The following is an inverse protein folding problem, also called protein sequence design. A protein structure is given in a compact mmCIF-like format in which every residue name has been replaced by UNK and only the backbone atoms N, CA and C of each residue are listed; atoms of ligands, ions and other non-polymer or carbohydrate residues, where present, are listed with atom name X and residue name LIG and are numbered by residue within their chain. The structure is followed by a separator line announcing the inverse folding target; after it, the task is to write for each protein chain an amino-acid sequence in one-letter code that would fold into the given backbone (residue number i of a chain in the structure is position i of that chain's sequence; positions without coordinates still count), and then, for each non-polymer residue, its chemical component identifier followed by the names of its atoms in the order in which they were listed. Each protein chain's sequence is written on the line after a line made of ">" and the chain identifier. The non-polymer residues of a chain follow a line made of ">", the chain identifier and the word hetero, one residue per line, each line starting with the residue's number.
data_IF_163706450431
#
_entry.id   IF_163706450431
#
_cell.length_a   1.000
_cell.length_b   1.000
_cell.length_c   1.000
_cell.angle_alpha   90.00
_cell.angle_beta   90.00
_cell.angle_gamma   90.00
#
_symmetry.space_group_name_H-M   'P 1'
#
loop_
_entity.id
_entity.type
_entity.pdbx_description
1 polymer ?
#
# COMPACT_ATOMS: atom_id res chain seq x y z
N UNK A 1 -30.06 -3.28 -18.51
CA UNK A 1 -29.67 -2.98 -17.14
C UNK A 1 -28.85 -3.48 -16.85
N UNK A 2 -27.40 -3.50 -16.51
CA UNK A 2 -26.24 -4.44 -15.97
C UNK A 2 -26.53 -4.35 -14.01
N UNK A 3 -27.39 -4.81 -13.43
CA UNK A 3 -28.02 -5.25 -12.22
C UNK A 3 -26.83 -5.44 -11.38
N UNK A 4 -27.20 -4.82 -10.11
CA UNK A 4 -26.07 -4.74 -8.90
C UNK A 4 -25.36 -6.39 -9.02
N UNK A 5 -26.43 -7.63 -9.28
CA UNK A 5 -25.82 -8.59 -9.04
C UNK A 5 -24.62 -9.03 -9.93
N UNK A 6 -24.86 -8.83 -11.13
CA UNK A 6 -23.80 -8.86 -12.14
C UNK A 6 -22.45 -8.18 -11.62
N UNK A 7 -22.77 -6.95 -10.87
CA UNK A 7 -21.49 -6.04 -10.21
C UNK A 7 -20.78 -7.10 -9.15
N UNK A 8 -21.81 -7.72 -8.09
CA UNK A 8 -21.58 -8.53 -7.58
C UNK A 8 -20.72 -9.93 -7.61
N UNK A 9 -20.97 -10.94 -9.10
CA UNK A 9 -20.43 -11.65 -9.22
C UNK A 9 -19.19 -10.98 -9.82
N UNK A 10 -19.06 -10.35 -10.66
CA UNK A 10 -17.37 -9.96 -10.86
C UNK A 10 -16.76 -9.35 -10.21
N UNK A 11 -17.09 -8.72 -8.95
CA UNK A 11 -16.34 -8.06 -8.18
C UNK A 11 -15.11 -9.42 -7.43
N UNK A 12 -13.50 -8.86 -7.75
CA UNK A 12 -12.66 -9.33 -7.29
C UNK A 12 -11.49 -9.15 -7.80
N UNK A 13 -10.40 -9.10 -6.62
CA UNK A 13 -9.25 -9.02 -6.50
C UNK A 13 -8.33 -10.14 -6.52
N UNK A 14 -7.22 -10.01 -7.41
CA UNK A 14 -6.39 -11.12 -6.85
C UNK A 14 -4.89 -10.51 -7.32
N UNK A 15 -3.68 -11.23 -6.53
CA UNK A 15 -2.85 -11.20 -6.29
C UNK A 15 -2.13 -12.49 -7.23
N UNK A 16 -0.98 -12.57 -8.36
CA UNK A 16 -0.46 -13.43 -9.14
C UNK A 16 0.51 -13.93 -8.42
N UNK A 17 1.31 -14.82 -8.96
CA UNK A 17 2.43 -15.09 -8.40
C UNK A 17 3.21 -14.22 -8.19
N UNK A 18 4.50 -14.02 -7.18
CA UNK A 18 5.94 -13.24 -7.20
C UNK A 18 6.16 -13.99 -8.49
N UNK A 19 6.79 -12.75 -8.99
CA UNK A 19 7.51 -12.88 -10.22
C UNK A 19 9.46 -13.04 -9.37
N UNK A 20 10.49 -12.98 -10.61
CA UNK A 20 11.78 -13.12 -10.05
C UNK A 20 12.28 -11.87 -9.49
N UNK A 21 11.83 -10.55 -9.66
CA UNK A 21 11.85 -9.57 -9.04
C UNK A 21 11.35 -8.76 -7.56
N UNK A 22 11.21 -9.93 -7.42
CA UNK A 22 9.65 -9.47 -5.88
C UNK A 22 8.38 -9.10 -6.34
N UNK A 23 7.98 -8.38 -7.39
CA UNK A 23 6.89 -7.74 -8.03
C UNK A 23 5.85 -8.76 -8.12
N UNK A 24 4.72 -8.39 -7.57
CA UNK A 24 3.29 -9.19 -7.87
C UNK A 24 2.42 -8.46 -8.50
N UNK A 25 1.65 -8.91 -9.90
CA UNK A 25 0.74 -8.38 -10.35
C UNK A 25 -0.75 -8.27 -9.42
N UNK A 26 -1.45 -6.79 -9.29
CA UNK A 26 -2.95 -7.07 -8.71
C UNK A 26 -3.43 -6.65 -10.30
N UNK A 27 -4.70 -8.30 -9.82
CA UNK A 27 -5.70 -7.39 -11.07
C UNK A 27 -6.94 -7.81 -10.33
N UNK A 28 -8.28 -7.63 -11.48
CA UNK A 28 -9.25 -7.96 -10.87
C UNK A 28 -10.45 -6.69 -11.36
N UNK A 29 -11.92 -6.68 -10.87
CA UNK A 29 -13.00 -6.09 -11.00
C UNK A 29 -12.88 -5.49 -10.06
N UNK A 30 -13.14 -4.19 -9.40
CA UNK A 30 -13.60 -3.33 -8.53
C UNK A 30 -15.07 -2.81 -8.81
N UNK A 31 -15.58 -2.75 -7.47
CA UNK A 31 -17.26 -2.41 -7.94
C UNK A 31 -16.81 -0.54 -7.35
N UNK A 32 -18.09 0.24 -7.59
CA UNK A 32 -18.28 1.44 -7.48
C UNK A 32 -17.85 1.95 -6.41
N UNK A 33 -18.26 1.20 -5.37
CA UNK A 33 -18.13 1.30 -3.58
C UNK A 33 -16.04 1.77 -3.38
N UNK A 34 -15.52 0.33 -3.99
CA UNK A 34 -14.36 0.22 -3.39
C UNK A 34 -13.49 0.99 -4.60
N UNK A 35 -14.02 1.43 -6.07
CA UNK A 35 -13.49 2.19 -6.89
C UNK A 35 -13.22 3.95 -6.02
N UNK A 36 -14.64 4.24 -5.65
CA UNK A 36 -14.42 5.41 -5.20
C UNK A 36 -13.96 5.28 -3.81
N UNK A 37 -13.73 4.52 -2.80
CA UNK A 37 -12.89 4.31 -2.01
C UNK A 37 -11.28 4.76 -1.98
N UNK A 38 -10.76 3.84 -3.06
CA UNK A 38 -9.42 3.90 -3.93
C UNK A 38 -9.11 5.18 -4.38
N UNK A 39 -9.57 6.16 -4.96
CA UNK A 39 -10.05 7.68 -5.41
C UNK A 39 -9.59 8.24 -4.21
N UNK A 40 -10.55 7.96 -3.51
CA UNK A 40 -10.00 8.57 -2.21
C UNK A 40 -9.08 8.83 -1.14
N UNK A 41 -8.82 7.30 -1.45
CA UNK A 41 -6.80 7.06 -0.99
C UNK A 41 -6.16 7.61 -1.63
N UNK A 42 -6.54 7.49 -2.99
CA UNK A 42 -5.46 8.10 -3.90
C UNK A 42 -4.88 9.68 -3.97
N UNK A 43 -6.22 10.55 -3.62
CA UNK A 43 -6.00 11.78 -3.62
C UNK A 43 -5.47 12.10 -2.21
N UNK A 44 -5.80 11.37 -1.45
CA UNK A 44 -5.08 11.76 -0.03
C UNK A 44 -3.54 11.55 0.57
N UNK A 45 -3.27 10.44 -0.52
CA UNK A 45 -2.05 9.97 0.31
C UNK A 45 -0.93 9.43 -1.25
N UNK A 46 -1.32 9.92 -2.30
CA UNK A 46 -0.49 9.74 -3.82
C UNK A 46 -0.37 11.51 -4.19
N UNK A 47 -0.59 12.04 -3.34
CA UNK A 47 0.00 13.70 -3.83
C UNK A 47 1.35 14.00 -3.87
N UNK A 48 1.70 14.62 -4.66
CA UNK A 48 3.41 14.92 -4.94
C UNK A 48 3.51 15.39 -3.16
N UNK A 49 5.09 14.37 -3.40
CA UNK A 49 5.64 14.55 -1.79
C UNK A 49 4.75 13.61 -0.71
N UNK A 50 3.89 13.06 -0.89
CA UNK A 50 2.88 12.43 0.56
C UNK A 50 3.60 10.99 0.28
N UNK A 51 3.64 10.36 1.22
CA UNK A 51 4.33 9.09 1.67
C UNK A 51 5.39 8.68 0.65
N UNK A 52 6.35 9.48 0.91
CA UNK A 52 7.42 9.08 -0.28
C UNK A 52 8.99 8.42 0.55
N UNK A 53 8.48 7.53 0.11
CA UNK A 53 9.55 6.22 0.78
C UNK A 53 11.23 6.47 0.36
N UNK A 54 11.91 7.38 -0.40
CA UNK A 54 12.83 7.97 -0.10
C UNK A 54 13.17 8.86 0.45
N UNK A 55 12.29 9.81 0.74
CA UNK A 55 12.38 10.47 2.18
C UNK A 55 12.59 9.83 3.65
N UNK A 56 13.71 10.45 4.36
CA UNK A 56 13.88 9.24 6.01
C UNK A 56 12.61 9.72 6.79
N UNK A 57 12.26 10.56 6.51
CA UNK A 57 10.74 10.78 7.19
C UNK A 57 9.47 10.85 6.70
N UNK A 58 8.68 10.30 5.90
CA UNK A 58 7.61 10.37 4.61
C UNK A 58 6.45 11.31 5.11
N UNK A 59 5.91 11.87 4.63
CA UNK A 59 5.16 12.56 5.16
C UNK A 59 3.57 11.49 5.23
N UNK A 60 3.06 10.91 6.17
CA UNK A 60 1.52 10.00 5.57
C UNK A 60 0.80 10.99 6.64
N UNK A 61 0.76 11.78 7.29
CA UNK A 61 -0.65 13.12 7.78
C UNK A 61 -0.09 14.19 7.35
N UNK A 62 -1.19 15.11 7.31
CA UNK A 62 -1.27 16.50 6.84
C UNK A 62 -1.13 16.50 5.75
N UNK A 63 -0.18 17.24 4.60
CA UNK A 63 0.18 17.56 3.48
C UNK A 63 1.69 18.15 3.37
N UNK A 64 2.16 17.56 2.19
CA UNK A 64 3.88 17.34 1.98
C UNK A 64 3.97 18.72 2.03
N UNK A 65 5.07 19.63 2.25
CA UNK A 65 6.17 21.09 1.90
C UNK A 65 6.13 21.15 0.57
N UNK A 66 6.02 22.10 -0.16
CA UNK A 66 6.15 22.79 -1.62
C UNK A 66 6.94 21.82 -2.23
N UNK A 67 8.46 22.10 -1.17
CA UNK A 67 9.83 21.76 -2.00
C UNK A 67 9.65 20.10 -1.61
N UNK A 68 9.29 19.46 -0.77
CA UNK A 68 9.15 18.00 -1.15
C UNK A 68 8.06 17.64 -2.42
N UNK A 69 7.25 18.35 -2.83
CA UNK A 69 5.94 18.22 -3.64
C UNK A 69 7.24 18.35 -5.36
N UNK A 70 7.97 19.27 -5.29
CA UNK A 70 8.59 19.64 -6.08
C UNK A 70 9.71 18.69 -6.74
N UNK A 71 10.20 18.09 -5.55
CA UNK A 71 11.81 17.11 -5.97
C UNK A 71 10.88 16.03 -6.05
N UNK A 72 9.49 15.59 -6.03
CA UNK A 72 8.87 14.02 -5.75
C UNK A 72 8.83 13.92 -7.57
N UNK A 73 9.39 13.28 -8.26
CA UNK A 73 9.93 12.11 -9.56
C UNK A 73 9.06 10.95 -9.74
N UNK A 74 8.34 10.77 -9.00
CA UNK A 74 7.78 9.71 -9.13
C UNK A 74 6.29 9.66 -9.95
N UNK A 75 6.15 8.67 -10.36
CA UNK A 75 5.01 8.69 -11.69
C UNK A 75 3.51 8.40 -10.74
N UNK A 76 2.56 8.99 -11.09
CA UNK A 76 1.33 8.92 -10.35
C UNK A 76 0.92 7.31 -9.66
N UNK A 77 1.51 6.62 -10.43
CA UNK A 77 0.99 5.04 -10.47
C UNK A 77 2.16 4.47 -9.22
N UNK A 78 2.95 4.99 -9.15
CA UNK A 78 3.96 4.73 -7.96
C UNK A 78 3.66 5.54 -6.61
N UNK A 79 3.15 6.82 -6.88
CA UNK A 79 2.68 7.27 -5.91
C UNK A 79 1.34 6.73 -5.51
N UNK A 80 0.44 6.49 -6.06
CA UNK A 80 -0.84 5.69 -5.42
C UNK A 80 0.10 4.52 -4.96
N UNK A 81 0.98 3.45 -5.16
CA UNK A 81 1.32 2.05 -4.93
C UNK A 81 2.08 2.85 -3.64
N UNK A 82 3.00 3.70 -3.39
CA UNK A 82 3.59 3.90 -1.76
C UNK A 82 2.61 4.35 -1.24
N UNK A 83 1.41 5.12 -1.10
CA UNK A 83 0.15 5.66 -0.74
C UNK A 83 -0.39 4.46 0.10
N UNK A 84 -0.77 3.47 -0.56
CA UNK A 84 -1.75 2.34 -0.88
C UNK A 84 -1.33 1.22 0.14
N UNK A 85 0.20 1.81 -0.09
CA UNK A 85 1.11 0.79 1.49
C UNK A 85 0.70 1.35 2.19
N UNK A 86 1.20 2.79 2.63
CA UNK A 86 1.32 3.50 3.67
C UNK A 86 -0.18 3.34 4.27
N UNK A 87 -1.45 3.59 3.80
CA UNK A 87 -2.38 3.46 4.38
C UNK A 87 -2.82 2.00 5.18
N UNK A 88 -2.57 0.83 4.31
CA UNK A 88 -2.70 -0.25 4.60
C UNK A 88 -1.76 -0.62 5.88
N UNK A 89 -0.35 -0.10 5.97
CA UNK A 89 0.31 -0.43 7.05
C UNK A 89 -0.75 1.00 8.21
N UNK A 90 -0.88 1.85 7.71
CA UNK A 90 -1.24 2.36 8.92
C UNK A 90 -2.59 1.62 9.75
N UNK A 91 -3.71 0.93 8.54
CA UNK A 91 -4.70 0.46 9.24
C UNK A 91 -4.26 -1.49 9.68
N UNK A 92 -3.01 -2.08 9.57
CA UNK A 92 -2.45 -2.78 10.18
C UNK A 92 -2.03 -2.43 11.62
N UNK A 93 -1.50 -0.92 11.73
CA UNK A 93 -0.96 -0.57 13.29
C UNK A 93 -1.80 0.19 13.75
N UNK A 94 -3.26 0.55 13.49
CA UNK A 94 -4.31 1.28 14.19
C UNK A 94 -4.77 0.12 15.38
N UNK A 95 -4.82 -1.03 15.35
CA UNK A 95 -5.30 -1.95 16.30
C UNK A 95 -6.59 -2.37 16.38
N UNK A 96 -7.18 -1.49 15.22
CA UNK A 96 -9.17 -1.58 14.91
C UNK A 96 -9.26 -3.19 14.07
N UNK A 97 -8.44 -3.62 14.00
CA UNK A 97 -8.20 -5.17 12.86
C UNK A 97 -8.71 -6.04 13.80
N UNK A 98 -8.66 -6.01 15.23
CA UNK A 98 -8.90 -6.82 15.95
C UNK A 98 -7.69 -8.28 15.82
N UNK A 99 -7.96 -9.17 16.21
CA UNK A 99 -6.64 -10.35 16.24
C UNK A 99 -7.31 -10.81 15.61
N UNK A 100 -6.00 -11.62 14.59
CA UNK A 100 -5.72 -13.03 13.43
C UNK A 100 -5.03 -14.26 14.62
N UNK A 101 -5.47 -15.08 15.20
CA UNK A 101 -5.07 -16.49 15.54
C UNK A 101 -4.53 -15.61 16.73
N UNK A 102 -5.06 -14.73 17.72
CA UNK A 102 -4.66 -14.43 18.80
C UNK A 102 -3.87 -13.41 18.89
N UNK A 103 -2.98 -13.23 17.73
CA UNK A 103 -1.98 -12.08 17.65
C UNK A 103 -2.73 -10.62 17.41
N UNK A 104 -2.46 -10.03 17.27
CA UNK A 104 -2.58 -8.64 16.45
C UNK A 104 -2.60 -8.76 15.36
N UNK A 105 -3.30 -8.56 14.16
CA UNK A 105 -2.69 -8.00 12.85
C UNK A 105 -1.87 -7.43 12.52
N UNK A 106 -0.19 -7.95 12.85
CA UNK A 106 1.07 -7.54 12.79
C UNK A 106 1.55 -8.10 11.11
N UNK A 107 2.09 -7.32 10.16
CA UNK A 107 3.17 -7.68 9.34
C UNK A 107 4.29 -8.52 9.66
N UNK A 108 3.79 -9.93 9.51
CA UNK A 108 4.94 -11.02 10.20
C UNK A 108 5.98 -10.66 8.66
N UNK A 109 7.00 -10.05 8.34
CA UNK A 109 8.07 -10.24 7.42
C UNK A 109 8.62 -11.60 8.32
N UNK A 110 8.71 -12.30 7.28
CA UNK A 110 9.50 -13.92 7.70
C UNK A 110 11.40 -13.32 6.89
N UNK A 111 11.90 -13.00 6.99
CA UNK A 111 13.13 -12.66 6.92
C UNK A 111 13.92 -13.75 7.11
N UNK A 112 14.92 -14.56 6.84
CA UNK A 112 15.52 -15.32 7.21
C UNK A 112 16.82 -14.69 8.81
N UNK A 113 17.35 -15.26 9.17
CA UNK A 113 18.34 -15.03 10.07
C UNK A 113 19.46 -14.58 9.23
N UNK A 114 19.83 -15.29 8.21
CA UNK A 114 21.00 -15.29 7.03
C UNK A 114 20.78 -13.62 6.64
N UNK A 115 19.60 -13.35 6.11
CA UNK A 115 19.31 -12.32 5.81
C UNK A 115 19.45 -10.98 6.46
N UNK A 116 19.06 -11.16 7.65
CA UNK A 116 19.59 -10.27 8.59
C UNK A 116 20.85 -10.18 9.08
N UNK A 117 21.52 -11.02 9.17
CA UNK A 117 23.06 -10.81 9.15
C UNK A 117 23.92 -10.08 8.09
N UNK A 118 23.67 -10.48 7.16
CA UNK A 118 24.06 -10.05 6.01
C UNK A 118 23.94 -8.60 5.91
N UNK A 119 22.64 -7.89 5.91
CA UNK A 119 22.05 -6.74 5.95
C UNK A 119 22.46 -6.12 7.24
N UNK A 120 22.90 -6.72 8.47
CA UNK A 120 23.62 -6.06 9.35
C UNK A 120 24.95 -5.59 9.53
N UNK A 121 25.45 -6.24 8.92
CA UNK A 121 27.32 -5.72 8.56
C UNK A 121 27.77 -6.17 9.95
N UNK A 122 29.11 -7.32 9.60
CA UNK A 122 29.78 -7.28 10.65
C UNK A 122 30.85 -5.84 11.69
N UNK A 123 30.19 -5.63 12.69
CA UNK A 123 31.55 -4.83 13.44
C UNK A 123 32.59 -6.05 13.21
#
# INVERSE_FOLDING_TARGET
>A
NYADEDRARKRGLSLGKQEHDGMSRLSGYVDPELRATLEAVEAKLAAPGMCNRDDETPVVDGQAAPEAACRDLRSEAQRFHDGLLAGLRALLMSGELGQHNGLPASIIVTTTLKDLEAAAGRG
#
